data_IF_300778174821
#
_entry.id   IF_300778174821
#
_cell.length_a   1.000
_cell.length_b   1.000
_cell.length_c   1.000
_cell.angle_alpha   90.00
_cell.angle_beta   90.00
_cell.angle_gamma   90.00
#
_symmetry.space_group_name_H-M   'P 1'
#
loop_
_entity.id
_entity.type
_entity.pdbx_description
1 polymer ?
#
# COMPACT_ATOMS: atom_id res chain seq x y z
N UNK A 1 -8.79 -23.78 -3.01
CA UNK A 1 -9.88 -23.56 -3.68
C UNK A 1 -10.52 -21.97 -3.44
N UNK A 2 -10.12 -21.39 -4.18
CA UNK A 2 -10.46 -19.80 -4.43
C UNK A 2 -11.08 -19.80 -5.91
N UNK A 3 -12.56 -19.77 -6.17
CA UNK A 3 -13.05 -19.48 -7.05
C UNK A 3 -13.82 -18.54 -7.09
N UNK A 4 -13.41 -17.05 -6.67
CA UNK A 4 -14.27 -16.03 -6.68
C UNK A 4 -13.88 -14.91 -8.07
N UNK A 5 -13.52 -15.84 -8.92
CA UNK A 5 -13.35 -14.60 -10.62
C UNK A 5 -13.99 -15.32 -11.84
N UNK A 6 -15.21 -15.77 -11.03
CA UNK A 6 -16.26 -17.12 -12.00
C UNK A 6 -17.63 -16.28 -12.13
N UNK A 7 -17.62 -14.68 -12.15
CA UNK A 7 -19.54 -14.13 -11.92
C UNK A 7 -18.94 -12.81 -12.39
N UNK A 8 -18.33 -12.89 -13.92
CA UNK A 8 -19.26 -12.14 -15.53
C UNK A 8 -19.53 -12.88 -15.95
N UNK A 9 -21.10 -13.34 -15.86
CA UNK A 9 -21.86 -14.00 -16.99
C UNK A 9 -21.86 -13.65 -18.67
N UNK A 10 -20.67 -13.91 -19.52
CA UNK A 10 -20.86 -13.37 -21.14
C UNK A 10 -19.77 -14.91 -21.24
N UNK A 11 -20.75 -14.72 -22.56
CA UNK A 11 -20.27 -16.47 -23.25
C UNK A 11 -19.33 -16.11 -23.20
N UNK A 12 -18.25 -17.90 -23.02
CA UNK A 12 -16.85 -18.02 -23.47
C UNK A 12 -16.63 -18.93 -24.55
N UNK A 13 -17.23 -18.28 -25.51
CA UNK A 13 -17.09 -18.71 -26.98
C UNK A 13 -17.33 -17.73 -27.77
N UNK A 14 -17.01 -16.35 -28.31
CA UNK A 14 -16.87 -15.95 -29.04
C UNK A 14 -16.16 -14.25 -29.16
N UNK A 15 -15.48 -14.45 -28.31
CA UNK A 15 -13.98 -13.07 -28.32
C UNK A 15 -13.06 -13.93 -29.52
N UNK A 16 -12.75 -13.17 -30.69
CA UNK A 16 -11.78 -12.87 -31.69
C UNK A 16 -10.25 -12.95 -30.50
N UNK A 17 -9.15 -13.97 -30.94
CA UNK A 17 -8.32 -13.84 -30.25
C UNK A 17 -7.51 -12.37 -30.94
N UNK A 18 -7.94 -11.41 -30.43
CA UNK A 18 -7.37 -10.07 -31.06
C UNK A 18 -5.70 -10.74 -29.96
N UNK A 19 -4.75 -10.25 -31.03
CA UNK A 19 -3.30 -10.76 -30.79
C UNK A 19 -2.74 -9.39 -29.60
N UNK A 20 -3.62 -7.81 -29.61
CA UNK A 20 -3.53 -7.12 -28.97
C UNK A 20 -4.30 -7.42 -27.61
N UNK A 21 -4.70 -8.50 -27.41
CA UNK A 21 -5.59 -8.27 -25.77
C UNK A 21 -4.42 -8.49 -24.87
N UNK A 22 -4.45 -6.89 -24.16
CA UNK A 22 -3.75 -6.79 -23.02
C UNK A 22 -4.34 -8.44 -21.55
N UNK A 23 -5.74 -8.57 -21.81
CA UNK A 23 -5.96 -8.78 -20.35
C UNK A 23 -5.50 -10.63 -20.85
N UNK A 24 -5.46 -10.77 -21.85
CA UNK A 24 -5.34 -11.96 -22.47
C UNK A 24 -4.15 -12.60 -22.18
N UNK A 25 -3.16 -11.57 -22.39
CA UNK A 25 -1.59 -11.50 -22.11
C UNK A 25 -1.01 -11.47 -20.42
N UNK A 26 -2.20 -10.75 -19.77
CA UNK A 26 -1.91 -10.66 -18.03
C UNK A 26 -2.01 -12.03 -17.72
N UNK A 27 -3.39 -12.88 -18.09
CA UNK A 27 -3.60 -14.37 -17.29
C UNK A 27 -3.03 -15.49 -18.30
N UNK A 28 -2.44 -15.21 -19.52
CA UNK A 28 -1.47 -16.50 -19.97
C UNK A 28 -0.15 -16.08 -19.18
N UNK A 29 0.20 -15.10 -19.01
CA UNK A 29 1.97 -14.30 -18.09
C UNK A 29 1.88 -15.14 -16.21
N UNK A 30 0.62 -14.78 -16.37
CA UNK A 30 0.18 -14.85 -14.56
C UNK A 30 -0.03 -16.92 -14.21
N UNK A 31 0.14 -17.44 -15.08
CA UNK A 31 0.45 -19.21 -15.20
C UNK A 31 1.40 -19.40 -14.63
N UNK A 32 1.31 -21.07 -13.92
CA UNK A 32 2.79 -21.54 -13.25
C UNK A 32 4.01 -21.46 -14.51
N UNK A 33 3.67 -21.90 -15.40
CA UNK A 33 4.69 -22.24 -16.58
C UNK A 33 4.26 -21.16 -17.94
N UNK A 34 4.30 -19.99 -17.52
CA UNK A 34 4.62 -18.58 -18.97
C UNK A 34 5.03 -19.36 -20.16
N UNK A 35 4.70 -19.16 -21.26
CA UNK A 35 5.19 -19.13 -22.64
C UNK A 35 6.65 -17.75 -22.70
N UNK A 36 7.78 -18.53 -23.14
CA UNK A 36 8.67 -17.21 -23.58
C UNK A 36 8.39 -16.22 -24.29
N UNK A 37 7.46 -16.41 -25.25
CA UNK A 37 6.69 -15.00 -26.11
C UNK A 37 5.67 -14.49 -25.04
N UNK A 38 4.82 -14.74 -24.18
CA UNK A 38 4.10 -14.08 -23.27
C UNK A 38 5.11 -13.46 -22.49
N UNK A 39 6.04 -13.80 -21.36
CA UNK A 39 6.93 -12.96 -20.69
C UNK A 39 7.37 -12.10 -21.40
N UNK A 40 8.16 -12.07 -22.44
CA UNK A 40 8.82 -10.99 -23.56
C UNK A 40 8.00 -9.48 -23.54
N UNK A 41 6.72 -10.08 -24.00
CA UNK A 41 5.57 -9.44 -24.55
C UNK A 41 5.04 -8.77 -23.04
N UNK A 42 5.14 -9.05 -22.11
CA UNK A 42 4.60 -8.93 -20.60
C UNK A 42 6.00 -7.55 -20.36
N UNK A 43 7.32 -8.07 -20.71
CA UNK A 43 8.29 -7.13 -20.05
C UNK A 43 8.27 -5.95 -21.46
N UNK A 44 7.91 -6.21 -22.42
CA UNK A 44 7.95 -4.96 -23.14
C UNK A 44 6.38 -4.21 -22.90
N UNK A 45 5.15 -4.58 -22.47
CA UNK A 45 4.36 -3.96 -21.63
C UNK A 45 4.57 -3.19 -20.45
N UNK A 46 5.55 -4.18 -19.64
CA UNK A 46 5.99 -2.91 -18.33
C UNK A 46 6.79 -1.87 -18.73
N UNK A 47 8.26 -1.96 -19.50
CA UNK A 47 9.38 -1.20 -19.97
C UNK A 47 8.12 0.26 -20.63
N UNK A 48 7.31 -0.26 -21.71
CA UNK A 48 6.52 0.92 -22.69
C UNK A 48 5.59 1.98 -21.30
N UNK A 49 5.81 1.48 -20.09
CA UNK A 49 4.50 2.47 -19.27
C UNK A 49 3.09 1.84 -19.23
N UNK A 50 2.87 1.67 -20.01
CA UNK A 50 1.73 0.78 -20.64
C UNK A 50 1.23 -0.10 -19.65
N UNK A 51 1.76 -0.44 -18.34
CA UNK A 51 1.44 -1.28 -17.22
C UNK A 51 1.22 -1.15 -16.22
N UNK A 52 1.00 0.53 -15.93
CA UNK A 52 0.81 1.56 -14.68
C UNK A 52 0.25 0.59 -13.69
N UNK A 53 -1.26 0.43 -14.34
CA UNK A 53 -2.52 0.07 -13.47
C UNK A 53 -2.04 -1.51 -13.49
N UNK A 54 -1.08 -2.44 -14.03
CA UNK A 54 -1.02 -3.78 -13.70
C UNK A 54 0.38 -3.72 -12.32
N UNK A 55 0.81 -3.10 -12.56
CA UNK A 55 2.28 -2.05 -10.93
C UNK A 55 1.41 -1.87 -10.12
N UNK A 56 0.66 -0.74 -9.76
CA UNK A 56 -0.57 -0.86 -9.07
C UNK A 56 -1.41 -1.98 -8.29
N UNK A 57 -2.06 -3.03 -9.23
CA UNK A 57 -2.38 -3.87 -8.99
C UNK A 57 -1.44 -5.01 -8.47
N UNK A 58 -0.19 -4.86 -8.62
CA UNK A 58 0.59 -6.11 -7.80
C UNK A 58 1.18 -5.24 -6.96
N UNK A 59 1.11 -3.97 -6.27
CA UNK A 59 2.02 -3.22 -5.51
C UNK A 59 2.51 -4.43 -4.04
N UNK A 60 3.27 -4.75 -3.64
CA UNK A 60 3.45 -5.54 -2.89
C UNK A 60 2.31 -5.03 -0.99
N UNK A 61 2.56 -3.74 -0.76
CA UNK A 61 1.37 -3.43 -0.10
C UNK A 61 -0.49 -4.03 -0.46
N UNK A 62 -0.78 -3.75 -1.65
CA UNK A 62 -1.77 -4.46 -2.17
C UNK A 62 -2.05 -5.84 -2.09
N UNK A 63 -0.84 -6.45 -1.96
CA UNK A 63 -1.17 -7.59 -2.22
C UNK A 63 -1.22 -8.63 -0.55
N UNK A 64 -0.64 -7.46 0.07
CA UNK A 64 -0.36 -8.01 1.45
C UNK A 64 -2.02 -7.36 1.87
N UNK A 65 -2.32 -6.19 1.54
CA UNK A 65 -4.10 -6.43 2.07
C UNK A 65 -4.47 -7.44 1.55
N UNK A 66 -4.87 -7.82 0.22
CA UNK A 66 -5.54 -8.90 -0.16
C UNK A 66 -5.18 -10.17 0.55
N UNK A 67 -4.19 -10.24 0.98
CA UNK A 67 -3.80 -11.74 1.84
C UNK A 67 -4.31 -11.58 2.79
N UNK A 68 -4.38 -10.59 4.05
CA UNK A 68 -5.42 -10.34 4.93
C UNK A 68 -6.46 -10.28 4.82
N UNK A 69 -7.39 -9.68 3.74
CA UNK A 69 -8.59 -9.95 3.28
C UNK A 69 -8.73 -11.13 3.22
N UNK A 70 -8.17 -11.94 2.55
CA UNK A 70 -8.92 -12.99 2.01
C UNK A 70 -8.62 -14.50 2.70
N UNK A 71 -7.42 -14.31 3.87
CA UNK A 71 -7.40 -15.10 5.30
C UNK A 71 -8.47 -14.99 6.12
N UNK A 72 -8.92 -13.83 5.91
CA UNK A 72 -10.12 -13.36 7.57
C UNK A 72 -11.25 -12.93 6.99
N UNK A 73 -12.14 -12.84 5.82
CA UNK A 73 -13.27 -12.31 5.49
C UNK A 73 -13.62 -13.90 5.00
N UNK A 74 -14.79 -14.45 5.64
CA UNK A 74 -15.41 -15.89 5.34
C UNK A 74 -16.89 -15.28 4.40
N UNK A 75 -17.08 -14.13 4.07
CA UNK A 75 -17.83 -13.37 2.70
C UNK A 75 -17.18 -12.59 1.85
N UNK A 76 -17.85 -12.24 0.60
CA UNK A 76 -17.74 -11.36 0.08
C UNK A 76 -17.96 -10.06 0.42
N UNK A 77 -18.99 -9.86 1.31
CA UNK A 77 -19.74 -8.70 1.71
C UNK A 77 -18.10 -8.02 2.39
N UNK A 78 -17.95 -8.97 3.98
CA UNK A 78 -16.85 -8.69 4.51
C UNK A 78 -15.69 -8.53 4.47
N UNK A 79 -15.08 -9.08 2.72
CA UNK A 79 -14.16 -8.08 1.68
C UNK A 79 -14.33 -7.29 1.36
N UNK A 80 -15.23 -6.86 0.99
CA UNK A 80 -15.42 -5.03 0.43
C UNK A 80 -15.55 -4.26 1.56
N UNK A 81 -16.45 -4.77 2.62
CA UNK A 81 -16.22 -3.72 4.10
C UNK A 81 -14.94 -3.09 4.38
N UNK A 82 -14.17 -4.28 4.54
CA UNK A 82 -12.47 -3.98 5.07
C UNK A 82 -12.06 -3.23 4.10
N UNK A 83 -11.61 -3.65 2.80
CA UNK A 83 -11.61 -2.70 1.79
C UNK A 83 -11.98 -1.57 1.86
N UNK A 84 -12.84 -0.62 1.78
CA UNK A 84 -13.35 -0.06 2.01
C UNK A 84 -12.98 0.75 2.90
N UNK A 85 -13.17 0.05 4.26
CA UNK A 85 -12.30 0.59 5.66
C UNK A 85 -10.89 1.03 5.44
N UNK A 86 -9.83 0.06 4.50
CA UNK A 86 -8.97 0.30 4.38
C UNK A 86 -8.66 1.78 3.20
N UNK A 87 -9.60 2.11 2.48
CA UNK A 87 -9.47 3.66 1.41
C UNK A 87 -9.68 4.70 2.38
N UNK A 88 -11.24 4.18 3.23
CA UNK A 88 -10.93 5.64 4.08
C UNK A 88 -9.82 5.94 5.24
N UNK A 89 -9.59 4.52 5.60
CA UNK A 89 -8.01 5.10 6.72
C UNK A 89 -7.08 5.88 5.90
N UNK A 90 -6.40 5.48 4.54
CA UNK A 90 -5.43 6.09 3.61
C UNK A 90 -6.19 7.77 3.33
N UNK A 91 -7.76 7.72 3.10
CA UNK A 91 -7.90 9.10 2.63
C UNK A 91 -7.80 10.00 4.31
N UNK A 92 -7.94 9.64 5.03
CA UNK A 92 -7.84 10.19 6.63
C UNK A 92 -6.56 10.47 6.75
N UNK A 93 -5.47 9.89 6.60
CA UNK A 93 -3.98 9.86 6.77
C UNK A 93 -3.42 10.61 5.82
N UNK A 94 -4.42 11.48 4.28
CA UNK A 94 -3.89 12.48 3.31
C UNK A 94 -2.81 11.59 2.41
N UNK A 95 -3.31 9.93 2.02
CA UNK A 95 -2.14 9.16 1.65
C UNK A 95 -1.97 9.84 -0.11
N UNK A 96 -2.55 10.37 -0.64
CA UNK A 96 -2.74 10.64 -2.13
C UNK A 96 -1.72 12.14 -1.85
N UNK A 97 -1.63 13.18 -1.17
CA UNK A 97 -0.49 14.21 -1.07
C UNK A 97 0.54 13.50 -0.94
N UNK A 98 0.37 12.50 0.30
CA UNK A 98 1.65 11.92 0.74
C UNK A 98 2.67 11.72 -0.06
N UNK A 99 4.51 12.33 0.49
CA UNK A 99 5.56 11.62 -0.53
C UNK A 99 4.93 9.94 -0.40
N UNK A 100 6.49 9.01 -1.50
CA UNK A 100 6.50 7.87 -1.47
C UNK A 100 6.71 7.20 -0.32
N UNK A 101 7.39 7.25 0.80
CA UNK A 101 7.83 6.84 1.91
C UNK A 101 6.76 6.91 2.90
N UNK A 102 5.79 8.02 3.11
CA UNK A 102 4.68 8.30 3.72
C UNK A 102 3.95 7.40 3.58
N UNK A 103 3.63 7.03 2.15
CA UNK A 103 2.85 6.48 1.87
C UNK A 103 2.94 4.98 2.27
N UNK A 104 4.04 4.38 1.85
CA UNK A 104 4.26 3.18 2.39
C UNK A 104 4.20 2.81 3.73
N UNK A 105 4.46 3.83 4.68
CA UNK A 105 4.27 4.03 6.09
C UNK A 105 2.74 4.12 6.65
N UNK A 106 2.22 4.95 5.97
CA UNK A 106 0.84 4.51 6.26
C UNK A 106 -0.31 3.20 5.88
N UNK A 107 0.28 2.78 4.16
CA UNK A 107 -0.21 1.22 4.70
C UNK A 107 0.60 0.19 5.67
N UNK A 108 1.73 0.54 6.08
CA UNK A 108 2.33 -0.59 7.18
C UNK A 108 1.10 -0.35 8.32
N UNK A 109 0.80 1.16 8.75
CA UNK A 109 0.27 1.22 10.21
C UNK A 109 -1.41 0.90 9.58
N UNK A 110 -1.98 1.04 8.25
CA UNK A 110 -2.96 0.21 8.33
C UNK A 110 -3.32 -1.57 8.09
N UNK A 111 -2.39 -1.82 7.08
CA UNK A 111 -2.14 -3.49 7.37
C UNK A 111 -1.85 -4.06 9.11
N UNK A 112 -1.06 -3.23 9.97
CA UNK A 112 -0.83 -3.38 11.53
C UNK A 112 -2.26 -3.30 12.15
N UNK A 113 -3.05 -2.23 12.03
CA UNK A 113 -4.10 -1.78 12.67
C UNK A 113 -5.32 -3.09 12.21
N UNK A 114 -5.66 -3.60 10.99
CA UNK A 114 -6.18 -4.57 10.38
C UNK A 114 -5.72 -6.07 10.65
N UNK A 115 -4.53 -6.40 11.35
CA UNK A 115 -4.40 -7.40 12.03
C UNK A 115 -4.04 -7.48 13.10
N UNK A 116 -4.11 -6.32 14.15
CA UNK A 116 -4.36 -6.21 15.54
C UNK A 116 -6.03 -6.30 15.92
N UNK A 117 -7.30 -5.84 15.21
CA UNK A 117 -8.61 -5.62 15.37
C UNK A 117 -8.99 -7.45 14.72
N UNK A 118 -8.10 -7.99 14.00
CA UNK A 118 -8.33 -9.17 13.35
C UNK A 118 -8.27 -10.10 14.58
N UNK A 119 -6.97 -10.03 15.37
CA UNK A 119 -6.27 -10.95 16.04
C UNK A 119 -7.15 -10.26 17.64
N UNK A 120 -7.75 -9.34 17.68
CA UNK A 120 -8.30 -8.94 19.08
C UNK A 120 -9.77 -10.29 19.09
N UNK A 121 -10.77 -9.76 18.17
CA UNK A 121 -11.81 -10.88 18.04
C UNK A 121 -11.38 -12.33 18.35
N UNK A 122 -10.94 -13.16 17.60
CA UNK A 122 -9.67 -14.15 17.50
C UNK A 122 -9.21 -14.78 18.89
N UNK A 123 -8.64 -13.53 19.82
CA UNK A 123 -8.27 -13.44 20.88
C UNK A 123 -9.83 -13.79 21.84
N UNK A 124 -10.70 -13.11 21.95
CA UNK A 124 -11.56 -12.69 22.46
C UNK A 124 -12.65 -13.74 22.45
N UNK A 125 -12.70 -14.45 21.39
CA UNK A 125 -13.43 -15.59 20.95
C UNK A 125 -12.93 -17.19 21.53
N UNK A 126 -11.60 -17.23 21.36
CA UNK A 126 -11.13 -18.39 22.14
C UNK A 126 -10.68 -17.95 23.03
N UNK A 127 -10.70 -16.80 24.19
CA UNK A 127 -10.90 -16.89 25.70
C UNK A 127 -12.65 -17.30 26.28
N UNK A 128 -13.59 -17.30 24.99
CA UNK A 128 -14.54 -18.51 25.67
C UNK A 128 -14.85 -19.09 25.71
N UNK A 129 -14.09 -20.00 24.92
CA UNK A 129 -13.80 -21.72 24.83
C UNK A 129 -12.88 -21.82 25.81
N UNK A 130 -13.06 -23.01 26.80
CA UNK A 130 -12.40 -23.50 27.68
C UNK A 130 -11.28 -24.16 27.08
N UNK A 131 -10.29 -22.86 27.37
CA UNK A 131 -8.48 -23.57 26.86
C UNK A 131 -7.70 -23.78 28.07
N UNK A 132 -6.70 -24.24 27.57
CA UNK A 132 -5.33 -24.52 28.71
C UNK A 132 -4.77 -23.25 28.54
N UNK A 133 -4.03 -23.37 29.90
CA UNK A 133 -2.82 -22.48 30.09
C UNK A 133 -2.16 -22.07 29.45
N UNK A 134 -1.58 -23.14 28.66
CA UNK A 134 -0.46 -22.88 27.59
C UNK A 134 -0.93 -22.44 26.12
N UNK A 135 -2.53 -22.45 26.07
CA UNK A 135 -2.70 -21.86 24.43
C UNK A 135 -3.39 -20.72 24.99
N UNK A 136 -3.37 -20.30 26.24
CA UNK A 136 -3.58 -18.91 27.06
C UNK A 136 -2.36 -18.11 26.34
N UNK A 137 -1.69 -18.37 27.24
CA UNK A 137 -0.18 -17.67 26.54
C UNK A 137 0.28 -17.70 25.96
N UNK A 138 -0.19 -18.42 24.81
CA UNK A 138 0.24 -18.32 23.48
C UNK A 138 0.09 -17.14 22.60
N UNK A 139 -1.90 -16.90 22.68
CA UNK A 139 -3.04 -16.29 22.28
C UNK A 139 -2.36 -15.04 22.52
N UNK A 140 -2.43 -14.73 24.17
CA UNK A 140 -2.01 -13.29 24.57
C UNK A 140 -0.53 -12.70 24.38
N UNK A 141 0.80 -13.48 24.04
CA UNK A 141 1.86 -13.30 23.48
C UNK A 141 1.69 -12.81 21.96
N UNK A 142 0.77 -13.44 20.79
CA UNK A 142 0.42 -13.07 19.53
C UNK A 142 -0.36 -11.75 19.70
N UNK A 143 -1.23 -11.57 20.99
CA UNK A 143 -1.77 -10.41 20.79
C UNK A 143 -0.84 -9.02 21.05
N UNK A 144 0.10 -9.51 22.49
CA UNK A 144 1.18 -8.24 22.64
C UNK A 144 2.05 -8.14 21.10
N UNK A 145 2.48 -9.46 20.50
CA UNK A 145 3.21 -8.98 19.43
C UNK A 145 2.38 -7.78 18.23
N UNK A 146 1.21 -7.98 18.18
CA UNK A 146 0.71 -7.81 16.85
C UNK A 146 0.38 -5.76 17.50
N UNK A 147 -0.01 -5.94 19.09
CA UNK A 147 -0.15 -4.37 19.74
C UNK A 147 1.23 -3.55 19.52
N UNK A 148 2.42 -4.56 19.30
CA UNK A 148 3.58 -3.79 19.00
C UNK A 148 3.99 -3.62 18.03
N UNK A 149 3.71 -4.27 17.12
CA UNK A 149 3.67 -3.81 15.52
C UNK A 149 3.05 -2.69 15.32
N UNK A 150 1.70 -2.45 15.83
CA UNK A 150 1.20 -1.53 15.23
C UNK A 150 1.53 -0.36 16.02
N UNK A 151 2.21 -0.40 17.42
CA UNK A 151 2.48 1.11 17.64
C UNK A 151 3.95 1.65 17.25
N UNK A 152 5.01 0.02 16.54
CA UNK A 152 6.43 0.98 16.10
C UNK A 152 5.76 1.61 14.72
N UNK A 153 4.82 0.50 14.31
CA UNK A 153 4.18 1.49 12.57
C UNK A 153 4.11 2.71 12.83
N UNK A 154 2.77 3.30 13.88
CA UNK A 154 2.38 4.49 14.44
C UNK A 154 3.77 5.37 14.42
N UNK A 155 4.97 4.88 15.53
CA UNK A 155 5.68 6.08 15.44
C UNK A 155 6.86 6.14 14.78
N UNK A 156 7.00 4.97 13.74
CA UNK A 156 7.81 5.42 12.58
C UNK A 156 7.30 6.16 11.46
N UNK A 157 5.69 6.23 11.45
CA UNK A 157 4.99 7.27 10.72
C UNK A 157 5.26 8.40 11.16
N UNK A 158 5.07 8.82 12.17
CA UNK A 158 5.07 10.04 13.15
C UNK A 158 5.93 10.83 13.25
N UNK A 159 7.25 9.55 13.03
CA UNK A 159 8.83 10.42 12.64
C UNK A 159 9.14 10.39 11.36
N UNK A 160 9.07 9.93 10.74
CA UNK A 160 8.80 9.90 8.77
C UNK A 160 8.35 11.72 8.99
N UNK A 161 7.15 11.76 9.34
CA UNK A 161 6.30 13.04 9.21
C UNK A 161 6.97 14.36 9.68
N UNK A 162 7.64 13.79 11.03
CA UNK A 162 8.23 15.05 11.42
C UNK A 162 9.49 15.57 10.68
N UNK A 163 10.58 14.26 10.56
CA UNK A 163 11.37 14.07 9.35
C UNK A 163 11.27 15.54 8.06
N UNK A 164 9.94 14.92 7.29
CA UNK A 164 9.95 15.83 6.27
C UNK A 164 9.72 17.19 6.60
N UNK A 165 8.64 17.57 7.45
CA UNK A 165 8.36 18.92 8.28
C UNK A 165 9.26 19.55 8.17
N UNK A 166 10.86 18.91 9.40
CA UNK A 166 11.62 19.92 9.51
C UNK A 166 12.61 20.12 8.05
N UNK A 167 12.55 19.36 6.81
CA UNK A 167 13.04 19.46 5.87
C UNK A 167 12.43 20.02 5.31
N UNK A 168 11.58 20.26 5.30
CA UNK A 168 10.71 21.62 4.03
C UNK A 168 11.44 22.64 4.60
N UNK A 169 11.10 22.84 6.40
CA UNK A 169 11.43 24.07 6.84
C UNK A 169 12.68 24.64 7.10
N UNK A 170 13.46 23.23 6.60
CA UNK A 170 14.90 23.77 6.45
C UNK A 170 15.43 24.19 5.27
N UNK A 171 14.98 23.81 3.63
CA UNK A 171 14.93 24.61 2.26
C UNK A 171 13.97 25.45 2.09
N UNK A 172 13.37 25.48 2.74
CA UNK A 172 12.46 27.05 2.69
C UNK A 172 13.49 28.37 3.29
N UNK A 173 14.20 28.45 4.70
CA UNK A 173 14.71 28.83 5.22
C UNK A 173 16.32 28.86 4.29
N UNK A 174 16.66 27.82 3.81
CA UNK A 174 18.28 28.25 2.98
C UNK A 174 17.23 28.87 1.80
N UNK A 175 16.40 29.03 1.14
CA UNK A 175 16.30 29.38 -0.25
C UNK A 175 16.18 30.82 0.08
N UNK A 176 14.74 31.23 1.15
CA UNK A 176 15.24 32.53 1.74
C UNK A 176 16.08 33.34 1.95
N UNK A 177 16.86 32.85 2.85
CA UNK A 177 18.58 33.50 2.39
C UNK A 177 19.41 33.66 1.91
N UNK A 178 19.74 32.85 0.70
CA UNK A 178 19.90 32.71 -0.78
C UNK A 178 19.32 33.78 -1.36
N UNK A 179 18.22 34.26 -2.01
CA UNK A 179 17.10 34.94 -2.28
C UNK A 179 17.86 36.55 -1.66
N UNK A 180 17.57 36.81 -0.43
CA UNK A 180 18.50 38.09 0.32
C UNK A 180 19.31 38.11 -0.15
N UNK A 181 20.79 36.76 0.01
CA UNK A 181 22.07 37.50 -0.53
C UNK A 181 21.89 38.29 -1.71
N UNK A 182 21.17 37.38 -2.43
CA UNK A 182 20.97 37.84 -4.27
C UNK A 182 20.53 39.23 -4.39
N UNK A 183 19.48 39.71 -3.83
CA UNK A 183 19.15 41.21 -3.79
C UNK A 183 20.26 41.76 -3.15
N UNK A 184 21.31 41.93 -1.90
CA UNK A 184 21.72 42.66 -1.77
C UNK A 184 22.88 42.76 -2.81
N UNK A 185 23.42 41.89 -3.05
CA UNK A 185 24.70 42.08 -4.44
C UNK A 185 23.98 42.59 -5.32
N UNK A 186 22.88 42.73 -5.57
CA UNK A 186 22.30 43.64 -7.10
C UNK A 186 22.26 45.40 -6.58
N UNK A 187 21.58 45.62 -4.94
CA UNK A 187 21.96 46.77 -4.40
C UNK A 187 23.02 47.58 -4.57
N UNK A 188 24.19 46.90 -3.70
CA UNK A 188 25.54 46.85 -3.85
C UNK A 188 26.35 46.87 -5.65
N UNK A 189 26.00 46.56 -6.39
CA UNK A 189 26.53 47.12 -7.62
C UNK A 189 25.38 47.70 -8.28
N UNK A 190 23.96 48.14 -7.84
CA UNK A 190 23.28 49.83 -8.51
C UNK A 190 23.99 50.75 -7.69
N UNK A 191 24.75 50.60 -6.57
CA UNK A 191 25.15 51.60 -5.89
C UNK A 191 27.04 52.14 -6.25
N UNK A 192 27.25 51.09 -6.83
CA UNK A 192 28.45 51.28 -7.51
C UNK A 192 28.58 52.37 -8.91
N UNK A 193 27.30 52.03 -9.53
CA UNK A 193 27.09 52.61 -10.80
C UNK A 193 26.94 53.66 -10.79
N UNK A 194 26.03 54.58 -9.62
CA UNK A 194 25.81 55.89 -9.24
C UNK A 194 26.78 56.61 -9.31
#
# INVERSE_FOLDING_TARGET
MFDALTEYGGDPMARKKDENDEIGLIRRADSTAPSTTDKERTRQLLDSGGAEVLIKANEVSESMFRGVLATHTGTWLSGEILQRDVQTKRKEMDYDSANLLVKMLIDRVIVCHLRLSIYEVFHAQKFKESMTFKAGMYWDKLLTNYQRRFHQACEALATARKLYAESELIESKVKAARSRGTLNSLTILERMKS
#
